data_IF_742933936815
#
_entry.id   IF_742933936815
#
_cell.length_a   1.000
_cell.length_b   1.000
_cell.length_c   1.000
_cell.angle_alpha   90.00
_cell.angle_beta   90.00
_cell.angle_gamma   90.00
#
_symmetry.space_group_name_H-M   'P 1'
#
loop_
_entity.id
_entity.type
_entity.pdbx_description
1 polymer ?
#
# COMPACT_ATOMS: atom_id res chain seq x y z
N UNK A 1 -11.90 -1.68 10.92
CA UNK A 1 -12.67 -1.40 11.91
C UNK A 1 -12.11 -1.78 13.64
N UNK A 2 -12.38 -0.56 14.54
CA UNK A 2 -11.65 -1.28 15.95
C UNK A 2 -12.16 -2.98 15.86
N UNK A 3 -10.82 -3.34 16.91
CA UNK A 3 -10.80 -4.34 17.20
C UNK A 3 -11.90 -4.97 17.87
N UNK A 4 -12.13 -6.13 18.03
CA UNK A 4 -12.92 -6.78 19.27
C UNK A 4 -12.62 -7.73 19.54
N UNK A 5 -12.47 -7.56 20.51
CA UNK A 5 -11.96 -8.36 22.31
C UNK A 5 -12.86 -9.41 22.46
N UNK A 6 -13.20 -10.63 22.84
CA UNK A 6 -13.55 -11.02 23.69
C UNK A 6 -12.51 -12.07 24.94
N UNK A 7 -13.07 -12.08 25.72
CA UNK A 7 -12.46 -12.75 27.47
C UNK A 7 -13.66 -14.27 27.39
N UNK A 8 -13.33 -15.60 27.17
CA UNK A 8 -13.66 -16.72 27.33
C UNK A 8 -13.89 -17.41 28.63
N UNK A 9 -15.34 -17.34 28.91
CA UNK A 9 -15.84 -17.68 29.82
C UNK A 9 -15.05 -19.35 30.36
N UNK A 10 -14.67 -19.67 29.38
CA UNK A 10 -13.58 -21.10 30.07
C UNK A 10 -12.43 -21.25 29.26
N UNK A 11 -11.33 -21.15 29.21
CA UNK A 11 -10.04 -21.46 28.54
C UNK A 11 -10.19 -22.37 27.15
N UNK A 12 -9.54 -21.37 26.00
CA UNK A 12 -9.82 -22.39 24.90
C UNK A 12 -8.65 -23.07 24.29
N UNK A 13 -9.11 -24.32 24.22
CA UNK A 13 -7.73 -24.88 24.35
C UNK A 13 -7.35 -25.41 22.88
N UNK A 14 -6.78 -24.40 21.87
CA UNK A 14 -6.97 -24.53 20.33
C UNK A 14 -5.44 -24.58 20.08
N UNK A 15 -5.30 -25.38 18.60
CA UNK A 15 -4.04 -25.13 18.40
C UNK A 15 -3.91 -24.42 17.26
N UNK A 16 -3.12 -22.98 17.71
CA UNK A 16 -3.01 -22.11 16.62
C UNK A 16 -1.92 -22.74 15.07
N UNK A 17 -0.98 -22.64 15.22
CA UNK A 17 0.13 -23.66 14.38
C UNK A 17 -0.90 -24.86 13.18
N UNK A 18 -1.65 -24.88 14.27
CA UNK A 18 -2.71 -26.00 13.04
C UNK A 18 -3.86 -25.17 12.32
N UNK A 19 -3.97 -23.89 12.95
CA UNK A 19 -5.19 -23.50 11.92
C UNK A 19 -4.27 -21.99 10.83
N UNK A 20 -3.21 -21.83 11.44
CA UNK A 20 -2.33 -21.46 10.50
C UNK A 20 -1.93 -22.26 9.09
N UNK A 21 -1.49 -23.70 9.43
CA UNK A 21 -1.29 -24.49 8.23
C UNK A 21 -2.40 -24.62 7.40
N UNK A 22 -3.51 -24.60 8.05
CA UNK A 22 -5.05 -24.85 7.29
C UNK A 22 -5.32 -23.69 6.55
N UNK A 23 -4.95 -22.42 6.92
CA UNK A 23 -5.07 -20.96 6.24
C UNK A 23 -3.50 -20.46 5.85
N UNK A 24 -3.07 -21.19 4.72
CA UNK A 24 -1.34 -20.27 4.40
C UNK A 24 -0.89 -19.43 3.85
N UNK A 25 -2.79 -18.54 3.78
CA UNK A 25 -2.46 -17.09 2.74
C UNK A 25 -2.42 -16.19 4.03
N UNK A 26 -2.68 -16.92 4.80
CA UNK A 26 -2.65 -16.15 6.79
C UNK A 26 -1.20 -16.26 7.39
N UNK A 27 -0.40 -14.91 7.80
CA UNK A 27 0.63 -15.20 8.22
C UNK A 27 0.72 -15.81 9.81
N UNK A 28 1.06 -16.74 10.07
CA UNK A 28 1.54 -16.61 11.87
C UNK A 28 2.66 -16.43 12.70
N UNK A 29 2.77 -15.45 13.77
CA UNK A 29 3.22 -15.08 14.84
C UNK A 29 3.03 -15.74 16.04
N UNK A 30 3.94 -16.35 16.48
CA UNK A 30 3.91 -16.79 18.22
C UNK A 30 4.81 -15.94 18.92
N UNK A 31 4.76 -16.06 19.82
CA UNK A 31 5.01 -15.66 21.34
C UNK A 31 6.77 -15.30 20.78
N UNK A 32 7.77 -13.98 20.92
CA UNK A 32 9.14 -14.18 20.45
C UNK A 32 9.53 -13.22 21.86
N UNK A 33 10.68 -13.41 22.05
CA UNK A 33 11.93 -12.67 23.38
C UNK A 33 12.74 -11.59 22.52
N UNK A 34 12.57 -10.58 22.84
CA UNK A 34 13.10 -9.51 22.40
C UNK A 34 14.92 -9.79 22.39
N UNK A 35 15.71 -9.19 21.52
CA UNK A 35 16.81 -9.31 21.90
C UNK A 35 17.58 -8.77 22.81
N UNK A 36 16.89 -7.37 23.36
CA UNK A 36 17.31 -7.13 24.53
C UNK A 36 17.06 -8.07 25.50
N UNK A 37 16.26 -9.12 26.40
CA UNK A 37 15.78 -10.03 26.76
C UNK A 37 14.18 -9.70 27.14
N UNK A 38 13.57 -10.90 27.63
CA UNK A 38 11.90 -10.47 27.64
C UNK A 38 10.96 -10.67 27.18
N UNK A 39 9.58 -11.02 27.03
CA UNK A 39 9.10 -11.21 26.33
C UNK A 39 8.32 -10.32 25.45
N UNK A 40 8.23 -9.98 24.27
CA UNK A 40 7.69 -9.26 23.28
C UNK A 40 6.07 -9.25 23.55
N UNK A 41 5.46 -10.56 22.89
CA UNK A 41 4.74 -10.64 22.82
C UNK A 41 4.15 -12.18 23.60
N UNK A 42 3.24 -12.51 24.50
CA UNK A 42 2.31 -13.71 24.79
C UNK A 42 1.49 -13.80 23.69
N UNK A 43 1.12 -13.34 22.77
CA UNK A 43 0.05 -13.65 21.53
C UNK A 43 0.71 -14.72 20.65
N UNK A 44 -0.61 -15.21 20.13
CA UNK A 44 -0.73 -15.90 18.93
C UNK A 44 -1.62 -15.43 17.73
N UNK A 45 -1.07 -15.14 16.72
CA UNK A 45 -1.20 -14.07 16.29
C UNK A 45 -1.24 -15.01 14.84
N UNK A 46 -2.92 -15.02 14.09
CA UNK A 46 -2.84 -15.21 12.58
C UNK A 46 -2.85 -13.59 12.13
N UNK A 47 -2.20 -13.24 11.15
CA UNK A 47 -2.67 -11.75 10.44
C UNK A 47 -2.74 -12.28 9.47
N UNK A 48 -4.04 -11.39 8.20
CA UNK A 48 -3.92 -10.61 6.87
C UNK A 48 -2.56 -10.33 6.72
N UNK A 49 -1.67 -11.17 5.62
CA UNK A 49 -0.48 -11.30 5.13
C UNK A 49 -0.55 -9.68 4.40
N UNK A 50 -2.28 -9.40 3.74
CA UNK A 50 -1.62 -8.22 2.79
C UNK A 50 -2.12 -6.91 3.27
N UNK A 51 -2.64 -6.74 4.89
CA UNK A 51 -3.12 -5.52 5.76
C UNK A 51 -2.02 -5.89 6.82
N UNK A 52 -1.10 -4.79 6.81
CA UNK A 52 0.14 -4.89 7.54
C UNK A 52 -0.07 -5.11 9.42
N UNK A 53 -1.49 -5.07 9.59
CA UNK A 53 -2.06 -5.23 11.04
C UNK A 53 -3.12 -5.43 11.29
N UNK A 54 -3.93 -6.48 10.15
CA UNK A 54 -5.72 -6.69 10.43
C UNK A 54 -5.44 -8.08 11.01
N UNK A 55 -5.64 -8.32 12.06
CA UNK A 55 -5.31 -9.87 13.47
C UNK A 55 -6.80 -10.21 12.93
N UNK A 56 -6.97 -11.72 12.19
CA UNK A 56 -7.89 -12.49 11.66
C UNK A 56 -8.31 -13.10 12.93
N UNK A 57 -7.23 -14.33 13.69
CA UNK A 57 -7.11 -14.06 15.01
C UNK A 57 -5.98 -13.85 15.88
N UNK A 58 -6.07 -13.25 17.09
CA UNK A 58 -5.11 -12.78 18.41
C UNK A 58 -5.34 -13.48 19.52
N UNK A 59 -5.16 -14.85 19.08
CA UNK A 59 -4.94 -15.43 21.06
C UNK A 59 -4.03 -14.79 22.34
N UNK A 60 -4.42 -14.39 22.96
CA UNK A 60 -3.92 -14.35 24.35
C UNK A 60 -4.11 -14.79 25.48
N UNK A 61 -3.31 -14.13 26.44
CA UNK A 61 -3.45 -15.07 28.12
C UNK A 61 -3.23 -16.58 28.19
N UNK A 62 -2.34 -17.26 27.92
CA UNK A 62 -2.04 -18.16 27.37
C UNK A 62 -1.58 -18.96 28.52
N UNK A 63 -2.35 -20.40 29.46
CA UNK A 63 -1.98 -21.00 30.23
C UNK A 63 -2.02 -22.29 30.04
N UNK A 64 -1.90 -23.27 31.31
CA UNK A 64 -1.85 -24.42 30.66
C UNK A 64 -3.28 -24.96 30.30
N UNK A 65 -4.57 -24.48 30.32
CA UNK A 65 -5.75 -24.81 30.08
C UNK A 65 -5.89 -24.54 28.72
N UNK A 66 -5.83 -23.76 28.08
CA UNK A 66 -5.41 -22.98 27.08
C UNK A 66 -5.51 -21.56 27.01
N UNK A 67 -6.07 -20.83 26.11
CA UNK A 67 -6.28 -19.24 25.73
C UNK A 67 -7.46 -18.60 26.42
N UNK A 68 -7.03 -17.28 27.10
CA UNK A 68 -8.70 -16.76 27.63
C UNK A 68 -9.35 -15.89 27.01
N UNK A 69 -8.27 -15.21 26.03
CA UNK A 69 -8.98 -14.48 24.78
C UNK A 69 -8.97 -14.45 23.56
N UNK A 70 -9.60 -13.83 22.80
CA UNK A 70 -9.43 -13.45 21.22
C UNK A 70 -9.61 -12.39 21.02
N UNK A 71 -8.81 -11.58 20.21
CA UNK A 71 -8.93 -10.44 19.47
C UNK A 71 -9.42 -10.81 17.73
N UNK A 72 -10.11 -9.66 17.30
CA UNK A 72 -10.28 -9.42 15.68
C UNK A 72 -10.29 -8.43 15.11
N UNK A 73 -9.86 -7.84 14.25
CA UNK A 73 -10.18 -7.24 13.37
C UNK A 73 -11.37 -7.61 11.98
N UNK A 74 -11.78 -8.82 12.02
CA UNK A 74 -12.61 -9.48 11.59
C UNK A 74 -14.47 -9.34 11.89
N UNK A 75 -15.33 -8.76 11.35
CA UNK A 75 -16.71 -9.37 11.54
C UNK A 75 -17.29 -10.41 11.78
N UNK A 76 -18.31 -10.74 12.59
CA UNK A 76 -18.55 -12.45 12.81
C UNK A 76 -19.16 -13.05 11.64
N UNK A 77 -19.16 -12.38 10.42
CA UNK A 77 -19.44 -13.09 8.87
C UNK A 77 -18.53 -13.28 8.62
N UNK A 78 -17.17 -12.67 8.23
CA UNK A 78 -15.80 -13.01 8.00
C UNK A 78 -15.27 -14.38 8.73
N UNK A 79 -14.99 -14.22 9.93
CA UNK A 79 -14.69 -14.86 10.86
C UNK A 79 -15.64 -16.46 10.81
N UNK A 80 -17.14 -16.14 10.19
CA UNK A 80 -17.55 -17.88 10.02
C UNK A 80 -17.16 -18.36 8.80
N UNK A 81 -16.94 -17.26 7.37
CA UNK A 81 -16.36 -17.88 6.90
C UNK A 81 -14.91 -18.80 6.86
N UNK A 82 -13.79 -17.31 7.75
CA UNK A 82 -12.66 -18.75 7.25
C UNK A 82 -12.82 -19.58 8.67
N UNK A 83 -13.68 -19.72 9.98
CA UNK A 83 -13.65 -21.01 10.93
C UNK A 83 -14.50 -22.12 9.83
N UNK A 84 -15.17 -21.56 8.93
CA UNK A 84 -15.79 -22.86 7.91
C UNK A 84 -14.95 -23.70 7.20
N UNK A 85 -13.51 -23.20 7.07
CA UNK A 85 -12.33 -23.81 6.40
C UNK A 85 -11.71 -24.52 7.74
N UNK A 86 -11.67 -24.54 8.36
CA UNK A 86 -11.10 -25.68 9.39
C UNK A 86 -11.60 -26.66 9.56
N UNK A 87 -10.79 -27.75 9.62
CA UNK A 87 -10.93 -28.71 10.51
C UNK A 87 -12.11 -28.82 10.99
N UNK A 88 -12.89 -29.56 11.51
CA UNK A 88 -14.61 -29.97 11.88
C UNK A 88 -13.90 -29.98 13.81
N UNK A 89 -12.75 -30.56 13.88
CA UNK A 89 -12.42 -30.25 15.73
C UNK A 89 -12.05 -28.83 15.88
N UNK A 90 -11.69 -28.26 14.79
CA UNK A 90 -11.05 -26.77 15.25
C UNK A 90 -12.16 -25.89 14.97
N UNK A 91 -13.25 -26.02 14.31
CA UNK A 91 -14.12 -25.15 13.84
C UNK A 91 -15.46 -25.15 14.70
N UNK A 92 -15.58 -26.70 15.40
CA UNK A 92 -16.28 -26.70 16.44
C UNK A 92 -15.85 -26.44 17.87
N UNK A 93 -14.53 -26.19 17.98
CA UNK A 93 -14.25 -25.47 18.99
C UNK A 93 -14.04 -23.89 18.91
N UNK A 94 -13.95 -23.61 18.24
CA UNK A 94 -13.73 -22.12 17.46
C UNK A 94 -15.52 -21.88 17.92
N UNK A 95 -16.72 -22.32 17.23
CA UNK A 95 -17.88 -21.74 17.41
C UNK A 95 -18.43 -22.20 18.81
N UNK A 96 -18.33 -23.18 19.72
CA UNK A 96 -18.65 -23.74 20.52
C UNK A 96 -17.99 -22.35 21.74
N UNK A 97 -17.08 -21.41 21.61
CA UNK A 97 -16.21 -20.51 22.43
C UNK A 97 -16.94 -19.08 21.97
N UNK A 98 -17.02 -19.04 20.86
CA UNK A 98 -17.92 -18.03 20.32
C UNK A 98 -19.68 -17.58 20.65
N UNK A 99 -20.13 -18.96 20.90
CA UNK A 99 -21.90 -18.71 20.99
C UNK A 99 -21.80 -17.87 21.88
N UNK A 100 -23.31 -17.14 21.82
CA UNK A 100 -23.67 -16.32 22.29
C UNK A 100 -22.65 -14.81 23.11
N UNK A 101 -21.42 -14.39 22.19
CA UNK A 101 -20.74 -13.31 22.12
C UNK A 101 -20.35 -12.82 20.89
N UNK A 102 -20.51 -11.48 21.00
CA UNK A 102 -20.46 -9.92 19.95
C UNK A 102 -19.58 -10.71 19.04
N UNK A 103 -18.58 -12.30 18.39
CA UNK A 103 -18.10 -12.52 17.66
C UNK A 103 -18.87 -13.74 17.52
N UNK A 104 -20.06 -14.16 17.80
CA UNK A 104 -20.72 -15.32 17.46
C UNK A 104 -20.90 -15.61 16.01
N UNK A 105 -20.25 -16.08 15.36
CA UNK A 105 -20.06 -16.79 13.70
C UNK A 105 -22.02 -17.00 13.64
N UNK A 106 -22.45 -16.68 12.23
CA UNK A 106 -23.62 -16.77 11.74
C UNK A 106 -23.56 -18.06 10.96
N UNK A 107 -24.34 -18.50 10.55
CA UNK A 107 -24.65 -19.26 9.87
C UNK A 107 -24.15 -18.89 8.30
N UNK A 108 -23.25 -20.06 7.74
CA UNK A 108 -22.43 -19.71 6.31
C UNK A 108 -23.28 -20.22 4.91
N UNK A 109 -24.07 -18.84 4.63
CA UNK A 109 -24.51 -19.07 3.38
C UNK A 109 -23.65 -19.79 2.17
N UNK A 110 -24.14 -20.71 1.25
CA UNK A 110 -23.23 -21.22 0.03
C UNK A 110 -22.99 -19.89 -1.11
N UNK A 111 -24.08 -18.72 -0.83
CA UNK A 111 -24.18 -17.21 -1.22
C UNK A 111 -22.47 -16.99 -0.74
N UNK A 112 -22.10 -16.86 0.44
CA UNK A 112 -21.25 -16.01 1.00
C UNK A 112 -19.72 -16.56 0.67
N UNK A 113 -19.63 -18.39 0.93
CA UNK A 113 -18.74 -18.68 0.27
C UNK A 113 -18.26 -18.44 -0.86
N UNK A 114 -19.14 -18.45 -1.62
CA UNK A 114 -18.78 -18.05 -3.16
C UNK A 114 -18.32 -16.61 -3.42
N UNK A 115 -19.34 -15.98 -2.82
CA UNK A 115 -18.72 -14.38 -2.73
C UNK A 115 -16.82 -14.07 -2.08
N UNK A 116 -16.98 -14.79 -1.20
CA UNK A 116 -15.63 -15.03 -0.30
C UNK A 116 -14.34 -15.14 -1.33
N UNK A 117 -14.93 -16.57 -1.54
CA UNK A 117 -13.71 -17.11 -3.00
C UNK A 117 -13.72 -16.30 -4.16
N UNK A 118 -14.41 -15.53 -4.39
CA UNK A 118 -14.73 -14.39 -5.77
C UNK A 118 -13.56 -13.29 -4.77
N UNK A 119 -13.70 -13.10 -3.98
CA UNK A 119 -12.94 -11.36 -2.98
C UNK A 119 -11.35 -12.34 -3.19
N UNK A 120 -11.02 -13.56 -2.61
CA UNK A 120 -9.43 -14.19 -2.55
C UNK A 120 -9.00 -14.18 -3.94
N UNK A 121 -9.82 -14.74 -5.22
CA UNK A 121 -9.65 -14.61 -6.12
C UNK A 121 -9.05 -13.71 -6.40
N UNK A 122 -10.04 -12.18 -6.24
CA UNK A 122 -9.15 -10.86 -7.51
C UNK A 122 -8.38 -10.56 -6.35
N UNK A 123 -8.14 -11.01 -5.17
CA UNK A 123 -7.19 -10.61 -4.07
C UNK A 123 -5.76 -10.62 -4.79
N UNK A 124 -5.69 -12.39 -5.09
CA UNK A 124 -4.49 -13.04 -5.66
C UNK A 124 -4.35 -12.71 -6.99
N UNK A 125 -4.95 -12.18 -7.89
CA UNK A 125 -4.79 -11.35 -9.30
C UNK A 125 -4.39 -9.99 -9.35
N UNK A 126 -4.83 -9.40 -7.75
CA UNK A 126 -3.92 -8.19 -7.48
C UNK A 126 -2.60 -7.95 -7.14
N UNK A 127 -2.32 -8.87 -6.34
CA UNK A 127 -1.12 -9.39 -5.56
C UNK A 127 0.10 -10.26 -7.29
N UNK A 128 -0.37 -10.40 -8.25
CA UNK A 128 0.08 -10.74 -9.33
C UNK A 128 0.07 -9.33 -9.93
N UNK A 129 -0.73 -8.60 -10.24
CA UNK A 129 -0.63 -7.17 -11.12
C UNK A 129 0.68 -6.36 -10.24
N UNK A 130 0.47 -6.55 -8.56
CA UNK A 130 1.46 -5.17 -8.08
C UNK A 130 3.00 -5.93 -8.45
N UNK A 131 3.29 -7.38 -8.11
CA UNK A 131 4.22 -8.23 -8.05
C UNK A 131 4.74 -8.08 -9.27
N UNK A 132 4.25 -8.26 -10.16
CA UNK A 132 4.73 -8.02 -12.02
C UNK A 132 5.38 -6.38 -11.90
N UNK A 133 4.31 -5.84 -11.64
CA UNK A 133 4.55 -4.18 -11.70
C UNK A 133 6.03 -4.09 -10.68
N UNK A 134 6.34 -4.88 -9.87
CA UNK A 134 7.17 -4.24 -8.86
C UNK A 134 8.73 -4.72 -9.18
N UNK A 135 8.51 -6.10 -9.88
CA UNK A 135 9.59 -6.81 -10.76
C UNK A 135 10.39 -6.08 -11.81
N UNK A 136 9.84 -4.90 -11.72
CA UNK A 136 10.80 -3.40 -12.73
C UNK A 136 11.72 -3.24 -12.01
N UNK A 137 11.58 -3.13 -10.21
CA UNK A 137 12.46 -2.86 -9.58
C UNK A 137 12.47 -0.94 -9.39
N UNK A 138 13.26 -0.62 -8.78
CA UNK A 138 13.71 0.63 -8.62
C UNK A 138 14.95 0.80 -9.32
N UNK A 139 14.77 2.45 -10.29
CA UNK A 139 15.99 3.00 -10.99
C UNK A 139 16.71 3.34 -9.71
N UNK A 140 17.71 2.67 -9.40
CA UNK A 140 18.70 2.91 -8.66
C UNK A 140 19.52 4.07 -8.71
N UNK A 141 19.31 5.44 -7.97
CA UNK A 141 20.02 6.30 -7.36
C UNK A 141 19.71 5.87 -6.26
N UNK A 142 20.37 4.92 -5.54
CA UNK A 142 20.49 5.38 -4.09
C UNK A 142 21.22 6.46 -3.49
N UNK A 143 21.50 7.50 -3.94
CA UNK A 143 22.17 8.64 -3.39
C UNK A 143 20.95 9.53 -3.23
N UNK A 144 21.10 9.91 -2.07
CA UNK A 144 20.00 11.49 -1.83
C UNK A 144 20.44 12.14 -2.64
N UNK A 145 18.98 12.29 -2.97
CA UNK A 145 19.12 13.72 -4.24
C UNK A 145 19.36 15.04 -3.63
N UNK A 146 20.64 15.15 -3.94
CA UNK A 146 21.35 16.55 -3.64
C UNK A 146 21.21 17.49 -5.05
N UNK A 147 20.12 18.26 -5.00
CA UNK A 147 19.88 19.29 -5.65
C UNK A 147 19.45 20.64 -4.66
N UNK A 148 19.85 21.75 -5.46
CA UNK A 148 19.48 23.35 -4.94
C UNK A 148 17.78 23.01 -5.12
N UNK A 149 17.31 23.67 -4.11
CA UNK A 149 15.74 24.76 -3.77
C UNK A 149 15.37 25.18 -5.29
N UNK A 150 16.23 26.26 -5.44
CA UNK A 150 16.08 27.17 -6.22
C UNK A 150 15.24 26.22 -8.15
N UNK A 151 16.12 25.03 -8.02
CA UNK A 151 16.04 24.72 -9.00
C UNK A 151 14.56 22.89 -8.88
N UNK A 152 14.02 23.22 -8.13
CA UNK A 152 13.42 22.22 -7.41
C UNK A 152 11.57 22.62 -7.25
N UNK A 153 10.97 21.72 -7.49
CA UNK A 153 9.68 22.37 -6.88
C UNK A 153 8.56 21.44 -6.52
N UNK A 154 8.00 21.83 -5.01
CA UNK A 154 7.00 20.50 -4.51
C UNK A 154 5.83 20.30 -5.18
N UNK A 155 5.28 18.96 -4.83
CA UNK A 155 3.80 18.87 -5.51
C UNK A 155 2.93 18.36 -4.34
N UNK A 156 1.76 18.56 -3.91
CA UNK A 156 0.97 18.53 -3.32
C UNK A 156 0.42 17.11 -3.67
N UNK A 157 -0.14 16.50 -2.83
CA UNK A 157 -0.82 15.79 -2.56
C UNK A 157 -2.31 16.32 -3.26
N UNK A 158 -2.50 15.44 -3.88
CA UNK A 158 -3.76 16.10 -4.62
C UNK A 158 -3.31 16.67 -6.29
N UNK A 159 -2.21 17.03 -6.23
CA UNK A 159 -1.52 17.66 -7.33
C UNK A 159 -0.54 17.50 -8.36
N UNK A 160 -0.66 17.82 -9.05
CA UNK A 160 0.31 17.55 -10.76
C UNK A 160 1.15 18.25 -11.02
N UNK A 161 2.33 18.22 -11.22
CA UNK A 161 3.01 19.24 -11.91
C UNK A 161 4.02 18.85 -13.12
N UNK A 162 4.06 19.56 -14.06
CA UNK A 162 5.48 19.54 -15.26
C UNK A 162 5.92 20.55 -15.31
N UNK A 163 7.16 20.20 -15.92
CA UNK A 163 8.38 21.28 -15.92
C UNK A 163 9.42 20.27 -17.09
N UNK A 164 10.25 21.29 -17.56
CA UNK A 164 10.64 21.17 -18.98
C UNK A 164 12.28 21.38 -18.46
N UNK A 165 13.39 20.67 -19.31
CA UNK A 165 15.03 21.02 -19.07
C UNK A 165 15.34 22.52 -18.95
N UNK A 166 14.24 23.16 -19.79
CA UNK A 166 14.53 25.13 -20.28
C UNK A 166 14.11 25.73 -18.72
N UNK A 167 13.44 24.91 -17.81
CA UNK A 167 12.36 25.51 -16.62
C UNK A 167 13.44 26.16 -16.02
N UNK A 168 13.63 27.19 -15.13
CA UNK A 168 14.26 26.72 -13.56
C UNK A 168 13.81 26.17 -12.57
N UNK A 169 12.78 25.51 -12.47
CA UNK A 169 12.21 24.32 -11.56
C UNK A 169 12.47 23.30 -12.63
N UNK A 170 13.39 22.67 -12.97
CA UNK A 170 13.73 21.40 -14.14
C UNK A 170 13.20 20.25 -13.36
N UNK A 171 13.05 20.22 -11.58
CA UNK A 171 13.40 19.54 -11.02
C UNK A 171 11.67 19.41 -10.09
N UNK A 172 11.10 18.29 -10.43
CA UNK A 172 9.50 18.25 -9.69
C UNK A 172 9.94 17.24 -8.37
N UNK A 173 9.37 17.22 -7.51
CA UNK A 173 9.14 16.04 -6.56
C UNK A 173 8.24 16.50 -5.11
N UNK A 174 7.41 14.72 -4.82
CA UNK A 174 6.92 15.04 -3.72
C UNK A 174 7.35 14.23 -2.90
N UNK A 175 6.65 14.00 -1.26
CA UNK A 175 7.28 13.48 -0.21
C UNK A 175 5.84 13.04 0.76
N UNK A 176 5.90 11.87 1.73
CA UNK A 176 4.50 11.63 2.76
C UNK A 176 3.66 10.78 1.75
N UNK A 177 4.06 9.97 1.15
CA UNK A 177 3.50 9.16 0.44
C UNK A 177 3.14 7.82 1.23
N UNK A 178 2.15 7.72 2.46
CA UNK A 178 2.09 6.61 2.90
C UNK A 178 0.80 5.48 2.57
N UNK A 179 -0.03 5.80 1.94
CA UNK A 179 -0.84 5.45 1.28
C UNK A 179 -1.52 6.14 0.24
N UNK A 180 -0.93 7.41 -0.24
CA UNK A 180 -0.69 7.83 -1.41
C UNK A 180 0.26 7.95 -2.48
N UNK A 181 -0.32 7.42 -3.96
CA UNK A 181 0.57 6.81 -4.71
C UNK A 181 1.50 8.10 -5.74
N UNK A 182 2.52 7.88 -5.89
CA UNK A 182 3.50 9.25 -6.50
C UNK A 182 3.53 8.00 -8.02
N UNK A 183 3.14 9.29 -9.18
CA UNK A 183 3.24 8.83 -10.48
C UNK A 183 4.16 9.65 -10.48
N UNK A 184 5.54 9.62 -11.37
CA UNK A 184 6.29 10.18 -11.91
C UNK A 184 6.66 9.87 -13.59
N UNK A 185 6.57 10.89 -14.39
CA UNK A 185 6.65 10.61 -15.92
C UNK A 185 7.77 11.48 -16.46
N UNK A 186 8.12 10.98 -17.60
CA UNK A 186 8.89 11.35 -18.22
C UNK A 186 9.68 11.45 -19.89
N UNK A 187 9.30 12.47 -20.96
CA UNK A 187 9.43 12.05 -21.82
C UNK A 187 11.07 12.54 -22.63
N UNK A 188 11.89 11.55 -23.11
CA UNK A 188 13.12 11.72 -23.45
C UNK A 188 13.22 12.27 -24.39
N UNK A 189 12.56 13.14 -25.66
CA UNK A 189 12.63 13.32 -26.48
C UNK A 189 12.57 15.67 -26.64
N UNK A 190 11.52 15.71 -26.23
CA UNK A 190 10.69 16.65 -25.38
C UNK A 190 11.65 16.97 -23.88
N UNK A 191 12.32 16.22 -23.35
CA UNK A 191 12.97 16.50 -22.10
C UNK A 191 12.13 17.09 -20.77
N UNK A 192 10.78 16.59 -20.81
CA UNK A 192 9.33 17.01 -20.27
C UNK A 192 9.47 15.91 -18.89
N UNK A 193 9.13 16.57 -17.67
CA UNK A 193 9.31 15.64 -16.94
C UNK A 193 7.96 16.26 -16.00
N UNK A 194 7.09 15.12 -15.46
CA UNK A 194 6.02 15.56 -14.28
C UNK A 194 5.57 14.55 -13.17
N UNK A 195 5.58 14.97 -12.62
CA UNK A 195 5.18 14.37 -11.18
C UNK A 195 3.42 14.34 -10.49
N UNK A 196 2.27 13.26 -10.07
CA UNK A 196 1.29 13.48 -9.37
C UNK A 196 1.28 12.66 -8.48
N UNK A 197 0.52 13.55 -7.25
CA UNK A 197 0.41 12.98 -5.60
C UNK A 197 -0.83 12.71 -5.88
N UNK A 198 -0.90 11.21 -6.23
CA UNK A 198 -2.53 10.27 -6.14
C UNK A 198 -2.95 9.97 -4.58
N UNK A 199 -3.67 10.34 -4.02
CA UNK A 199 -4.11 9.74 -2.94
C UNK A 199 -5.87 9.32 -2.90
N UNK A 200 -6.69 8.54 -2.16
CA UNK A 200 -7.95 7.92 -2.48
C UNK A 200 -9.08 8.06 -2.98
N UNK A 201 -8.78 10.13 -2.62
CA UNK A 201 -10.51 10.32 -3.12
C UNK A 201 -10.09 10.97 -4.71
N UNK A 202 -8.38 11.25 -4.91
CA UNK A 202 -8.37 11.17 -6.05
C UNK A 202 -8.67 10.54 -7.60
N UNK A 203 -9.54 10.67 -8.68
CA UNK A 203 -10.02 10.37 -9.94
C UNK A 203 -9.17 9.90 -10.44
N UNK A 204 -8.58 8.55 -10.76
CA UNK A 204 -7.59 8.25 -11.61
C UNK A 204 -7.42 8.63 -13.30
N UNK A 205 -8.21 8.46 -13.67
CA UNK A 205 -8.76 8.69 -14.99
C UNK A 205 -8.23 10.21 -15.40
N UNK A 206 -8.49 11.26 -14.55
CA UNK A 206 -7.30 12.84 -14.78
C UNK A 206 -6.11 12.63 -15.07
N UNK A 207 -5.51 11.58 -14.27
CA UNK A 207 -4.00 11.47 -14.67
C UNK A 207 -3.81 11.62 -16.24
N UNK A 208 -4.95 10.73 -17.14
CA UNK A 208 -4.43 10.50 -18.81
C UNK A 208 -4.24 11.88 -19.42
N UNK A 209 -4.70 12.86 -18.87
CA UNK A 209 -4.80 14.45 -19.60
C UNK A 209 -3.16 15.02 -19.64
N UNK A 210 -2.64 14.54 -18.05
CA UNK A 210 -1.35 15.30 -17.85
C UNK A 210 -0.08 14.20 -18.72
N UNK A 211 -0.71 13.20 -18.67
CA UNK A 211 0.02 12.29 -19.27
C UNK A 211 0.40 12.68 -20.91
N UNK A 212 -0.29 12.52 -21.81
CA UNK A 212 -1.12 13.26 -23.08
C UNK A 212 0.17 14.83 -23.02
N UNK A 213 -0.06 15.78 -22.26
CA UNK A 213 0.51 16.69 -21.84
C UNK A 213 2.06 16.51 -21.85
N UNK A 214 2.46 15.53 -21.24
CA UNK A 214 3.45 15.20 -21.45
C UNK A 214 4.25 14.94 -22.33
N UNK A 215 3.38 13.65 -22.81
CA UNK A 215 4.18 13.13 -24.03
C UNK A 215 4.09 13.95 -25.47
N UNK A 216 3.80 15.14 -25.44
CA UNK A 216 4.01 16.40 -26.46
C UNK A 216 3.51 15.76 -27.96
N UNK A 217 2.95 14.49 -28.69
CA UNK A 217 3.10 13.93 -29.66
C UNK A 217 4.41 13.61 -30.47
N UNK A 218 4.89 12.98 -29.24
CA UNK A 218 6.44 12.29 -29.95
C UNK A 218 5.83 10.81 -30.08
N UNK A 219 7.31 10.04 -30.70
CA UNK A 219 7.14 8.84 -30.77
C UNK A 219 7.65 7.46 -29.97
N UNK A 220 8.73 8.01 -29.08
CA UNK A 220 9.18 7.76 -27.62
C UNK A 220 7.86 7.44 -26.67
N UNK A 221 7.62 6.20 -26.43
CA UNK A 221 6.83 6.10 -25.00
C UNK A 221 7.30 6.79 -23.89
N UNK A 222 6.60 7.78 -23.51
CA UNK A 222 6.38 8.05 -21.79
C UNK A 222 7.05 7.26 -20.93
N UNK A 223 8.20 7.95 -19.62
CA UNK A 223 8.54 6.93 -19.28
C UNK A 223 7.86 7.26 -17.73
N UNK A 224 7.63 6.14 -17.16
CA UNK A 224 6.24 6.13 -15.91
C UNK A 224 6.97 5.18 -14.77
N UNK A 225 7.26 6.04 -13.64
CA UNK A 225 8.03 5.87 -12.45
C UNK A 225 6.76 6.02 -10.91
N UNK A 226 7.11 4.51 -10.19
CA UNK A 226 5.87 4.77 -9.42
C UNK A 226 6.30 4.47 -7.98
N UNK A 227 5.69 5.19 -7.06
CA UNK A 227 6.34 4.78 -5.49
C UNK A 227 4.86 5.15 -4.34
N UNK A 228 4.99 4.45 -3.51
CA UNK A 228 4.23 4.37 -2.29
C UNK A 228 3.36 3.84 -1.86
N UNK A 229 1.87 4.10 -1.49
CA UNK A 229 0.80 3.50 -1.43
C UNK A 229 1.46 2.21 -0.27
N UNK A 230 -0.15 1.96 0.66
CA UNK A 230 0.36 0.29 1.63
C UNK A 230 -1.04 -0.08 1.46
N UNK A 231 -1.34 -0.85 2.36
CA UNK A 231 -2.63 -2.08 2.49
C UNK A 231 -4.11 -1.14 2.24
N UNK A 232 -4.34 0.10 2.66
CA UNK A 232 -5.44 0.71 2.73
C UNK A 232 -5.41 1.15 1.48
N UNK A 233 -4.09 1.24 0.07
CA UNK A 233 -4.37 2.09 -1.01
C UNK A 233 -4.69 1.22 -2.12
N UNK A 234 -4.73 -0.28 -1.86
CA UNK A 234 -4.57 -1.78 -2.59
C UNK A 234 -5.25 -1.32 -3.89
N UNK A 235 -6.46 -1.24 -3.68
CA UNK A 235 -7.28 -0.94 -4.92
C UNK A 235 -7.20 0.60 -5.48
N UNK A 236 -7.03 1.29 -4.93
CA UNK A 236 -6.11 2.82 -6.26
C UNK A 236 -4.92 2.51 -6.91
N UNK A 237 -3.91 1.69 -6.09
CA UNK A 237 -2.67 0.85 -7.10
C UNK A 237 -3.05 0.38 -7.74
N UNK A 238 -3.92 -0.79 -7.93
CA UNK A 238 -4.66 -1.59 -9.37
C UNK A 238 -5.09 -0.79 -9.84
N UNK A 239 -6.24 0.08 -9.96
CA UNK A 239 -6.36 1.48 -10.74
C UNK A 239 -5.66 2.08 -11.53
N UNK A 240 -4.54 2.42 -10.76
CA UNK A 240 -3.57 3.54 -11.53
C UNK A 240 -2.77 2.38 -12.49
N UNK A 241 -2.48 0.94 -11.89
CA UNK A 241 -1.53 -0.02 -13.06
C UNK A 241 -2.29 -0.50 -13.89
N UNK A 242 -3.67 -0.39 -14.18
CA UNK A 242 -4.79 -1.02 -14.87
C UNK A 242 -4.82 0.44 -16.06
N UNK A 243 -5.09 1.32 -15.62
CA UNK A 243 -4.89 2.43 -16.39
C UNK A 243 -3.55 2.36 -17.38
N UNK A 244 -2.22 2.70 -17.05
CA UNK A 244 -1.04 2.80 -17.41
C UNK A 244 -1.12 1.34 -18.44
N UNK A 245 -1.28 0.27 -18.06
CA UNK A 245 -1.35 -0.79 -18.45
C UNK A 245 -2.21 -1.17 -20.09
N UNK A 246 -3.53 -0.46 -19.77
CA UNK A 246 -4.26 0.29 -21.21
C UNK A 246 -2.82 1.31 -22.06
N UNK A 247 -2.25 1.33 -22.28
CA UNK A 247 -1.83 2.70 -22.74
C UNK A 247 -0.14 1.78 -23.67
N UNK A 248 -0.36 1.87 -24.94
CA UNK A 248 0.80 1.64 -25.56
C UNK A 248 1.91 2.55 -25.37
N UNK A 249 1.58 3.91 -24.91
CA UNK A 249 2.56 4.82 -25.64
C UNK A 249 3.55 5.14 -24.25
N UNK A 250 3.18 4.08 -23.22
CA UNK A 250 4.25 4.56 -21.94
C UNK A 250 4.84 2.90 -21.26
N UNK A 251 5.87 3.36 -20.66
CA UNK A 251 6.70 1.99 -20.48
C UNK A 251 7.01 2.54 -19.00
N UNK A 252 6.66 1.40 -17.79
CA UNK A 252 6.85 1.62 -16.40
C UNK A 252 8.03 1.51 -16.52
N UNK A 253 9.21 2.05 -16.08
CA UNK A 253 10.98 2.39 -16.04
C UNK A 253 10.98 1.64 -14.89
N UNK A 254 10.29 2.33 -13.75
CA UNK A 254 10.58 1.95 -12.35
C UNK A 254 9.38 1.64 -11.33
N UNK A 255 9.30 0.66 -10.24
CA UNK A 255 8.14 0.50 -9.65
C UNK A 255 7.90 0.24 -7.80
N UNK A 256 7.76 1.08 -6.91
CA UNK A 256 8.11 0.43 -5.43
C UNK A 256 6.75 0.65 -4.93
N UNK A 257 5.53 -0.09 -5.39
CA UNK A 257 4.48 0.16 -4.89
C UNK A 257 4.10 -0.72 -4.06
N UNK A 258 3.27 -0.41 -2.78
CA UNK A 258 2.73 -1.36 -2.03
C UNK A 258 4.17 -1.94 -0.77
N UNK A 259 5.35 -1.21 -1.16
CA UNK A 259 6.84 -1.26 -0.27
C UNK A 259 6.75 -0.96 0.62
N UNK A 260 7.45 -1.61 2.16
CA UNK A 260 7.53 -1.02 3.53
C UNK A 260 8.45 0.76 2.77
N UNK A 261 7.77 1.54 3.88
CA UNK A 261 8.58 2.82 3.66
C UNK A 261 9.42 2.03 4.94
N UNK A 262 11.16 2.91 4.70
CA UNK A 262 11.84 2.13 5.46
C UNK A 262 12.27 3.64 6.55
N UNK A 263 10.92 4.67 6.46
CA UNK A 263 11.54 5.91 7.01
C UNK A 263 10.47 6.32 7.98
N UNK A 264 9.71 5.67 8.27
CA UNK A 264 8.13 6.51 8.36
C UNK A 264 7.23 7.48 8.06
N UNK A 265 8.51 7.87 7.11
CA UNK A 265 7.62 9.05 6.46
C UNK A 265 6.89 9.39 5.43
N UNK A 266 6.48 7.67 4.80
CA UNK A 266 5.92 7.67 3.53
C UNK A 266 7.27 7.51 2.12
N UNK A 267 6.67 7.26 1.27
CA UNK A 267 7.48 7.42 0.20
C UNK A 267 7.64 8.48 -0.33
N UNK A 268 8.57 8.71 -0.97
CA UNK A 268 9.12 10.03 -1.70
C UNK A 268 9.68 9.95 -2.87
N UNK A 269 9.05 10.94 -4.43
CA UNK A 269 9.71 10.87 -5.56
C UNK A 269 10.11 12.02 -5.81
N UNK A 270 11.41 12.28 -6.43
CA UNK A 270 10.83 13.18 -7.38
C UNK A 270 11.89 13.05 -8.74
N UNK A 271 11.81 13.60 -9.90
CA UNK A 271 12.09 13.59 -11.43
C UNK A 271 13.17 14.79 -11.88
N UNK A 272 14.25 14.68 -12.76
CA UNK A 272 15.18 15.82 -13.35
C UNK A 272 14.60 16.26 -14.99
N UNK A 273 14.17 16.77 -15.06
CA UNK A 273 13.34 17.28 -16.01
C UNK A 273 14.68 17.06 -17.54
N UNK A 274 15.33 17.70 -16.96
CA UNK A 274 17.35 17.09 -17.88
C UNK A 274 17.56 16.13 -18.39
N UNK A 275 17.29 14.94 -17.31
CA UNK A 275 18.03 13.76 -17.14
C UNK A 275 17.02 12.86 -17.48
N UNK A 276 15.68 12.61 -16.83
CA UNK A 276 15.18 11.41 -16.18
C UNK A 276 15.53 10.65 -15.32
N UNK A 277 16.57 11.31 -14.66
CA UNK A 277 16.85 10.71 -13.46
C UNK A 277 15.69 10.70 -12.17
N UNK A 278 15.59 9.81 -11.73
CA UNK A 278 14.53 9.87 -10.50
C UNK A 278 15.42 9.91 -9.52
N UNK A 279 14.74 10.87 -8.33
CA UNK A 279 14.83 10.34 -6.35
C UNK A 279 14.29 9.91 -5.86
N UNK A 280 14.57 8.77 -4.62
CA UNK A 280 13.41 7.86 -4.33
C UNK A 280 14.07 8.09 -2.66
N UNK A 281 15.24 9.14 -2.58
CA UNK A 281 15.66 9.30 -1.23
C UNK A 281 15.68 10.94 -1.27
N UNK A 282 15.31 11.85 -0.63
CA UNK A 282 15.82 13.34 -0.35
C UNK A 282 15.63 14.15 1.11
N UNK A 283 16.14 14.83 1.52
CA UNK A 283 15.37 15.26 3.00
C UNK A 283 14.75 16.68 2.25
N UNK A 284 13.45 16.59 2.46
CA UNK A 284 12.48 17.81 2.48
C UNK A 284 13.04 18.89 3.34
N UNK A 285 13.70 19.16 4.44
CA UNK A 285 14.16 19.77 5.04
C UNK A 285 15.21 20.68 4.18
N UNK A 286 16.08 20.36 3.90
CA UNK A 286 16.88 21.03 3.30
C UNK A 286 16.92 21.21 1.57
N UNK A 287 15.20 20.83 1.52
CA UNK A 287 14.74 21.45 -0.36
C UNK A 287 13.49 22.62 0.35
N UNK A 288 13.83 23.42 0.68
CA UNK A 288 12.33 24.23 1.26
C UNK A 288 11.38 24.83 0.15
N UNK A 289 12.16 24.42 -1.03
CA UNK A 289 10.88 24.60 -2.22
C UNK A 289 10.03 23.71 -2.39
N UNK A 290 10.39 22.29 -2.34
CA UNK A 290 9.67 20.82 -2.16
C UNK A 290 8.50 20.76 -0.27
N UNK A 291 9.18 22.13 0.49
CA UNK A 291 7.92 21.95 1.57
C UNK A 291 7.19 23.07 0.73
N UNK A 292 5.72 22.73 1.26
CA UNK A 292 4.23 23.12 1.22
C UNK A 292 4.47 24.58 1.06
N UNK A 293 4.68 25.21 -0.02
CA UNK A 293 4.32 27.29 -0.20
C UNK A 293 3.62 27.10 -1.39
N UNK A 294 2.14 27.38 -1.05
CA UNK A 294 1.24 27.78 -1.46
C UNK A 294 1.99 29.32 -2.18
N UNK A 295 2.67 29.20 -3.31
CA UNK A 295 3.15 30.03 -4.04
C UNK A 295 2.35 30.63 -5.44
N UNK A 296 1.30 31.58 -5.77
CA UNK A 296 0.88 32.19 -6.92
C UNK A 296 1.49 32.21 -8.02
N UNK A 297 0.69 31.92 -8.77
CA UNK A 297 1.61 31.53 -10.43
C UNK A 297 2.64 32.90 -10.79
N UNK A 298 3.68 32.21 -10.81
CA UNK A 298 4.68 32.68 -11.95
C UNK A 298 6.11 31.91 -11.55
N UNK A 299 6.31 31.67 -13.51
CA UNK A 299 7.79 30.64 -13.51
C UNK A 299 7.38 29.26 -13.64
N UNK A 300 7.90 28.56 -14.87
CA UNK A 300 7.77 27.26 -15.09
C UNK A 300 7.58 25.37 -14.41
N UNK A 301 6.63 25.86 -13.43
CA UNK A 301 5.65 24.31 -13.10
C UNK A 301 4.12 25.00 -13.08
N UNK A 302 3.65 23.94 -13.68
CA UNK A 302 2.08 23.93 -14.02
C UNK A 302 1.36 23.15 -12.97
N UNK A 303 1.30 23.79 -12.15
CA UNK A 303 0.17 23.24 -10.46
C UNK A 303 -1.17 22.81 -11.42
N UNK A 304 -1.77 21.52 -11.31
CA UNK A 304 -2.88 21.47 -11.47
C UNK A 304 -4.03 20.27 -10.54
N UNK A 305 -4.95 21.06 -10.06
CA UNK A 305 -6.13 20.00 -9.18
C UNK A 305 -6.36 18.21 -9.93
N UNK A 306 -6.02 17.59 -9.61
CA UNK A 306 -6.41 16.16 -9.75
C UNK A 306 -8.01 15.89 -9.25
N UNK A 307 -9.07 16.32 -10.25
CA UNK A 307 -10.27 15.98 -9.40
C UNK A 307 -10.94 15.30 -10.84
#
# INVERSE_FOLDING_TARGET
MPSTKIIFSQPLNINVEKIAKQLPEYRYRGPYESFLGGMVTSEYIINDADSKHSAVFKFDGKTEKGFTSLETDYSPSQLAIIISRLPSDLSAQLKQSLNGTTLEPPEVSSSDLKQFEREQKINQENDMVIKTANAVGQSHSHHAGQFKAENAKGVSQKEVAITNADSQQYIVGTWGAGPCIIVAFYNPETLTAGIAHIDALTNVSSLSKYIDIARDDTQSKLQIHLRGGDSSSRNKVIEVLDQLRKRDDVEIKSCAVMEPSFSGLGAMLAINAKTGETYANFNPRNQPDLQWHYLKKQHAAYLHDLN
#
